data_IF_602302338503
#
_entry.id   IF_602302338503
#
_cell.length_a   1.000
_cell.length_b   1.000
_cell.length_c   1.000
_cell.angle_alpha   90.00
_cell.angle_beta   90.00
_cell.angle_gamma   90.00
#
_symmetry.space_group_name_H-M   'P 1'
#
loop_
_entity.id
_entity.type
_entity.pdbx_description
1 polymer ?
#
# COMPACT_ATOMS: atom_id res chain seq x y z
N UNK A 1 35.20 -1.62 -41.52
CA UNK A 1 33.80 -1.21 -41.78
C UNK A 1 33.72 -2.59 -41.10
N UNK A 2 32.58 -2.33 -39.61
CA UNK A 2 32.55 -3.60 -38.97
C UNK A 2 31.60 -2.76 -37.78
N UNK A 3 30.65 -2.28 -37.98
CA UNK A 3 29.54 -2.20 -37.19
C UNK A 3 29.29 -3.25 -36.18
N UNK A 4 29.88 -3.33 -34.95
CA UNK A 4 29.18 -4.41 -34.10
C UNK A 4 27.21 -3.50 -33.52
N UNK A 5 26.39 -4.08 -34.40
CA UNK A 5 25.52 -4.21 -33.99
C UNK A 5 25.19 -4.94 -33.18
N UNK A 6 25.57 -4.13 -31.77
CA UNK A 6 24.57 -4.20 -30.36
C UNK A 6 23.47 -3.76 -30.21
N UNK A 7 22.83 -5.43 -30.71
CA UNK A 7 21.65 -5.99 -30.88
C UNK A 7 21.06 -5.09 -29.22
N UNK A 8 20.31 -3.82 -29.05
CA UNK A 8 20.37 -3.34 -27.83
C UNK A 8 18.49 -4.27 -27.62
N UNK A 9 18.45 -4.71 -26.83
CA UNK A 9 17.41 -5.22 -26.26
C UNK A 9 16.29 -4.30 -25.81
N UNK A 10 15.32 -4.12 -26.17
CA UNK A 10 14.79 -3.06 -25.84
C UNK A 10 14.22 -2.52 -24.44
N UNK A 11 14.38 -1.68 -24.23
CA UNK A 11 14.07 -1.91 -22.65
C UNK A 11 13.72 -2.44 -22.00
N UNK A 12 12.42 -2.33 -22.18
CA UNK A 12 11.33 -3.13 -21.21
C UNK A 12 11.63 -4.76 -21.28
N UNK A 13 12.26 -5.59 -22.23
CA UNK A 13 13.11 -7.21 -22.35
C UNK A 13 13.92 -6.61 -21.08
N UNK A 14 14.95 -5.58 -20.83
CA UNK A 14 15.47 -6.13 -19.78
C UNK A 14 14.91 -5.94 -18.14
N UNK A 15 14.37 -5.02 -18.21
CA UNK A 15 13.55 -4.87 -17.15
C UNK A 15 12.75 -5.56 -16.64
N UNK A 16 12.42 -6.51 -17.72
CA UNK A 16 11.36 -7.85 -17.67
C UNK A 16 12.21 -9.27 -16.89
N UNK A 17 13.69 -9.00 -17.84
CA UNK A 17 14.20 -10.29 -17.41
C UNK A 17 14.84 -10.09 -15.82
N UNK A 18 15.22 -8.44 -15.45
CA UNK A 18 15.01 -7.99 -14.13
C UNK A 18 14.21 -8.55 -13.20
N UNK A 19 12.99 -8.10 -13.48
CA UNK A 19 12.14 -8.53 -12.36
C UNK A 19 12.04 -10.13 -12.24
N UNK A 20 12.00 -10.47 -13.41
CA UNK A 20 11.91 -12.38 -13.56
C UNK A 20 13.44 -12.66 -12.52
N UNK A 21 14.62 -12.50 -12.48
CA UNK A 21 15.90 -12.60 -12.23
C UNK A 21 15.41 -12.37 -10.44
N UNK A 22 15.20 -11.19 -10.25
CA UNK A 22 15.09 -10.98 -8.63
C UNK A 22 13.82 -11.72 -8.24
N UNK A 23 12.51 -11.68 -9.09
CA UNK A 23 11.65 -13.13 -8.84
C UNK A 23 12.34 -14.26 -8.35
N UNK A 24 12.93 -15.07 -8.95
CA UNK A 24 13.60 -16.39 -9.08
C UNK A 24 14.85 -16.02 -7.81
N UNK A 25 15.42 -14.94 -7.29
CA UNK A 25 16.24 -14.39 -6.01
C UNK A 25 15.12 -14.72 -4.91
N UNK A 26 14.51 -13.72 -4.92
CA UNK A 26 13.55 -13.53 -3.69
C UNK A 26 12.51 -15.04 -3.25
N UNK A 27 12.01 -15.77 -4.46
CA UNK A 27 11.73 -16.98 -4.41
C UNK A 27 12.45 -17.96 -3.68
N UNK A 28 14.08 -17.91 -4.26
CA UNK A 28 14.95 -18.60 -3.63
C UNK A 28 15.53 -18.31 -2.17
N UNK A 29 15.38 -17.15 -1.62
CA UNK A 29 15.47 -16.36 -0.74
C UNK A 29 14.11 -17.11 0.80
N UNK A 30 13.12 -17.26 0.01
CA UNK A 30 12.00 -17.39 0.85
C UNK A 30 12.14 -18.90 1.22
N UNK A 31 12.60 -19.45 -0.07
CA UNK A 31 12.89 -20.97 0.23
C UNK A 31 13.65 -22.06 1.20
N UNK A 32 15.47 -20.92 0.72
CA UNK A 32 16.07 -20.82 1.96
C UNK A 32 15.82 -20.48 3.57
N UNK A 33 14.87 -19.43 3.63
CA UNK A 33 14.65 -18.78 4.77
C UNK A 33 13.35 -20.16 5.25
N UNK A 34 12.61 -20.35 4.92
CA UNK A 34 11.19 -21.65 4.86
C UNK A 34 11.68 -23.53 4.98
N UNK A 35 13.20 -23.62 4.69
CA UNK A 35 13.77 -24.77 4.34
C UNK A 35 13.41 -25.49 5.02
N UNK A 36 13.75 -25.84 6.50
CA UNK A 36 13.82 -26.36 7.59
C UNK A 36 11.95 -26.66 7.79
N UNK A 37 10.96 -25.82 7.72
CA UNK A 37 9.37 -26.21 7.57
C UNK A 37 8.80 -26.76 6.43
N UNK A 38 9.29 -26.46 5.18
CA UNK A 38 9.10 -27.43 4.04
C UNK A 38 9.66 -28.87 4.14
N UNK A 39 11.02 -28.94 4.62
CA UNK A 39 11.31 -30.57 5.01
C UNK A 39 10.09 -31.13 5.85
N UNK A 40 10.10 -30.31 6.94
CA UNK A 40 9.13 -31.18 8.03
C UNK A 40 7.31 -31.57 7.31
N UNK A 41 6.93 -30.16 6.78
CA UNK A 41 5.95 -30.59 5.84
C UNK A 41 5.67 -31.60 4.75
N UNK A 42 7.03 -31.81 4.53
CA UNK A 42 7.26 -32.91 2.91
C UNK A 42 7.31 -34.42 3.78
N UNK A 43 7.84 -34.88 4.97
CA UNK A 43 8.20 -35.29 6.23
C UNK A 43 6.54 -36.48 6.15
N UNK A 44 5.46 -35.53 6.05
CA UNK A 44 4.01 -35.84 6.59
C UNK A 44 4.07 -35.15 7.99
N UNK A 45 2.98 -34.48 8.28
CA UNK A 45 2.10 -33.99 9.39
C UNK A 45 1.59 -34.55 10.15
N UNK A 46 1.91 -35.29 10.61
CA UNK A 46 0.84 -36.21 11.65
C UNK A 46 -0.23 -35.32 12.95
N UNK A 47 0.27 -33.84 12.96
CA UNK A 47 -0.61 -33.09 13.73
C UNK A 47 -2.38 -33.17 13.22
N UNK A 48 -3.07 -33.42 14.39
CA UNK A 48 -4.41 -33.45 13.84
C UNK A 48 -4.91 -32.04 12.63
N UNK A 49 -5.42 -32.04 11.97
CA UNK A 49 -6.01 -30.49 11.45
C UNK A 49 -6.57 -30.19 12.19
N UNK A 50 -6.68 -29.31 12.71
CA UNK A 50 -7.14 -28.33 13.56
C UNK A 50 -8.40 -27.53 12.05
N UNK A 51 -9.47 -28.10 12.13
CA UNK A 51 -10.65 -28.07 10.96
C UNK A 51 -11.08 -26.18 11.27
N UNK A 52 -10.20 -24.99 10.71
CA UNK A 52 -10.33 -23.75 10.91
C UNK A 52 -12.09 -23.46 10.67
N UNK A 53 -12.39 -23.06 11.69
CA UNK A 53 -13.90 -23.06 11.70
C UNK A 53 -14.73 -22.62 10.10
N UNK A 54 -15.68 -23.16 9.77
CA UNK A 54 -15.87 -22.21 8.76
C UNK A 54 -16.23 -20.81 8.49
N UNK A 55 -16.84 -20.27 9.50
CA UNK A 55 -17.05 -18.77 10.08
C UNK A 55 -15.99 -18.22 10.07
N UNK A 56 -15.09 -18.55 10.25
CA UNK A 56 -13.29 -17.62 10.20
C UNK A 56 -12.87 -17.81 8.96
N UNK A 57 -13.17 -18.60 8.10
CA UNK A 57 -13.06 -18.43 6.77
C UNK A 57 -13.52 -18.04 5.73
N UNK A 58 -14.88 -18.06 5.88
CA UNK A 58 -16.14 -16.72 5.44
C UNK A 58 -15.88 -15.70 5.70
N UNK A 59 -15.33 -15.52 7.19
CA UNK A 59 -15.04 -13.69 8.10
C UNK A 59 -13.76 -13.20 6.97
N UNK A 60 -12.39 -14.12 7.32
CA UNK A 60 -10.70 -13.98 6.53
C UNK A 60 -11.50 -13.59 5.15
N UNK A 61 -11.59 -14.28 4.48
CA UNK A 61 -11.72 -14.32 2.75
C UNK A 61 -12.75 -12.49 2.73
N UNK A 62 -13.82 -12.66 3.22
CA UNK A 62 -14.54 -11.30 3.18
C UNK A 62 -13.41 -9.71 3.64
N UNK A 63 -12.84 -10.23 4.23
CA UNK A 63 -11.88 -9.38 5.02
C UNK A 63 -10.66 -9.06 3.49
N UNK A 64 -10.20 -9.79 3.44
CA UNK A 64 -9.57 -9.78 2.51
C UNK A 64 -9.18 -9.58 1.25
N UNK A 65 -10.94 -10.59 0.93
CA UNK A 65 -11.14 -9.62 -0.80
C UNK A 65 -11.25 -8.13 -0.54
N UNK A 66 -12.10 -7.54 0.15
CA UNK A 66 -12.31 -5.93 0.20
C UNK A 66 -10.49 -5.74 0.33
N UNK A 67 -9.57 -5.91 1.53
CA UNK A 67 -8.40 -5.22 1.63
C UNK A 67 -7.36 -5.45 0.43
N UNK A 68 -7.43 -6.37 -0.08
CA UNK A 68 -6.84 -6.53 -1.37
C UNK A 68 -7.13 -6.18 -3.22
N UNK A 69 -8.42 -5.77 -3.29
CA UNK A 69 -9.31 -4.84 -3.45
C UNK A 69 -8.98 -2.92 -3.42
N UNK A 70 -8.72 -2.83 -2.47
CA UNK A 70 -8.25 -1.49 -1.86
C UNK A 70 -6.89 -0.98 -2.43
N UNK A 71 -6.10 -2.37 -1.45
CA UNK A 71 -4.31 -1.83 -2.03
C UNK A 71 -4.37 -2.10 -3.51
N UNK A 72 -4.81 -3.25 -4.55
CA UNK A 72 -5.04 -2.92 -5.69
C UNK A 72 -5.26 -1.71 -6.29
N UNK A 73 -6.12 -1.01 -6.12
CA UNK A 73 -6.75 0.55 -6.46
C UNK A 73 -5.23 1.61 -6.20
N UNK A 74 -4.23 1.35 -4.96
CA UNK A 74 -3.58 1.89 -4.48
C UNK A 74 -2.25 1.47 -5.37
N UNK A 75 -2.15 0.10 -5.35
CA UNK A 75 -0.47 0.28 -6.25
C UNK A 75 -0.85 0.59 -7.55
N UNK A 76 -1.47 0.31 -8.23
CA UNK A 76 -1.98 0.90 -9.56
C UNK A 76 -1.77 2.29 -10.06
N UNK A 77 -2.09 2.94 -9.00
CA UNK A 77 -1.52 4.70 -9.28
C UNK A 77 0.08 5.04 -8.78
N UNK A 78 0.39 4.23 -8.24
CA UNK A 78 1.69 4.30 -7.64
C UNK A 78 3.13 4.72 -8.74
N UNK A 79 2.97 3.95 -9.58
CA UNK A 79 4.47 4.07 -10.45
C UNK A 79 3.98 5.35 -11.67
N UNK A 80 2.71 5.60 -12.00
CA UNK A 80 2.32 6.41 -12.73
C UNK A 80 2.01 7.78 -12.41
N UNK A 81 2.17 8.37 -11.06
CA UNK A 81 2.15 9.43 -10.56
C UNK A 81 3.28 10.64 -10.95
N UNK A 82 4.41 10.14 -10.75
CA UNK A 82 5.33 11.41 -11.14
C UNK A 82 5.05 11.47 -12.71
N UNK A 83 5.28 10.79 -13.75
CA UNK A 83 5.19 11.08 -14.91
C UNK A 83 3.77 11.76 -15.53
N UNK A 84 2.65 11.29 -14.61
CA UNK A 84 1.68 12.24 -14.85
C UNK A 84 1.80 13.86 -14.49
N UNK A 85 2.25 13.89 -13.15
CA UNK A 85 2.35 14.90 -12.81
C UNK A 85 3.33 15.94 -14.33
N UNK A 86 4.83 14.90 -14.72
CA UNK A 86 5.46 15.80 -15.53
C UNK A 86 4.42 16.12 -16.61
N UNK A 87 3.73 15.61 -17.19
CA UNK A 87 3.14 15.69 -18.18
C UNK A 87 1.88 16.97 -18.06
N UNK A 88 2.03 17.22 -16.94
CA UNK A 88 1.41 18.35 -16.57
C UNK A 88 1.82 19.87 -16.53
N UNK A 89 3.54 19.23 -16.89
CA UNK A 89 4.03 20.41 -16.96
C UNK A 89 4.65 20.74 -16.18
N UNK A 90 4.40 20.43 -15.21
CA UNK A 90 5.32 20.11 -12.83
C UNK A 90 6.29 20.23 -13.30
N UNK A 91 7.62 21.08 -12.59
CA UNK A 91 8.40 20.83 -12.41
C UNK A 91 8.76 20.48 -11.41
N UNK A 92 9.89 19.14 -10.90
CA UNK A 92 10.14 18.61 -10.28
C UNK A 92 10.12 18.58 -8.16
N UNK A 93 10.30 19.80 -8.60
CA UNK A 93 10.37 20.10 -6.80
C UNK A 93 8.63 21.04 -6.42
N UNK A 94 7.73 21.08 -7.68
CA UNK A 94 6.50 21.21 -7.36
C UNK A 94 5.60 19.43 -7.04
N UNK A 95 6.20 19.02 -7.97
CA UNK A 95 5.88 17.28 -7.56
C UNK A 95 6.73 17.05 -6.39
N UNK A 96 7.72 17.02 -5.65
CA UNK A 96 8.21 16.50 -4.61
C UNK A 96 7.02 17.39 -3.50
N UNK A 97 7.03 18.93 -3.67
CA UNK A 97 6.15 19.64 -2.42
C UNK A 97 4.42 18.34 -2.05
N UNK A 98 4.04 18.17 -3.78
CA UNK A 98 2.60 17.54 -3.62
C UNK A 98 2.95 15.90 -2.82
N UNK A 99 3.91 15.74 -3.25
CA UNK A 99 4.63 14.14 -2.32
C UNK A 99 4.29 14.34 -0.99
N UNK A 100 5.05 15.09 -0.67
CA UNK A 100 5.34 15.93 1.45
C UNK A 100 3.70 16.04 1.57
N UNK A 101 3.19 16.61 0.48
CA UNK A 101 1.59 17.48 1.27
C UNK A 101 0.92 16.21 1.69
N UNK A 102 1.12 15.15 0.56
CA UNK A 102 0.30 13.95 0.77
C UNK A 102 0.45 13.03 2.04
N UNK A 103 1.92 13.27 1.93
CA UNK A 103 2.00 12.17 2.92
C UNK A 103 2.24 13.10 4.67
N UNK A 104 2.37 14.45 4.60
CA UNK A 104 2.18 15.24 5.75
C UNK A 104 0.59 15.18 5.87
N UNK A 105 -0.65 15.02 4.88
CA UNK A 105 -1.50 14.84 5.53
C UNK A 105 -2.56 13.53 5.44
N UNK A 106 -1.33 12.65 5.41
CA UNK A 106 -2.23 11.85 5.86
C UNK A 106 -1.22 11.28 7.64
N UNK A 107 -0.27 12.17 7.59
CA UNK A 107 0.12 12.25 9.32
C UNK A 107 -0.20 13.35 9.99
N UNK A 108 -1.25 14.22 9.37
CA UNK A 108 -1.44 15.38 10.36
C UNK A 108 -2.75 16.10 10.10
N UNK A 109 -3.38 15.34 10.02
CA UNK A 109 -5.10 15.69 10.64
C UNK A 109 -4.77 14.72 12.20
N UNK A 110 -4.89 15.72 12.87
CA UNK A 110 -5.34 16.96 13.15
C UNK A 110 -4.44 18.07 13.57
N UNK A 111 -3.38 18.64 13.02
CA UNK A 111 -2.84 20.10 13.50
C UNK A 111 -2.56 20.79 11.89
N UNK A 112 -3.19 21.34 11.39
CA UNK A 112 -2.39 22.51 10.60
C UNK A 112 -2.08 22.02 9.07
N UNK A 113 -3.00 22.10 8.16
CA UNK A 113 -2.68 22.19 6.78
C UNK A 113 -3.15 23.09 5.89
N UNK A 114 -2.79 24.42 6.36
CA UNK A 114 -3.71 25.79 5.84
C UNK A 114 -2.58 26.65 4.78
N UNK A 115 -1.66 26.58 4.84
CA UNK A 115 -0.75 27.87 5.01
C UNK A 115 0.60 27.20 3.40
N UNK A 116 0.27 26.29 2.73
CA UNK A 116 0.66 26.20 1.75
C UNK A 116 0.19 25.79 0.53
N UNK A 117 -1.07 27.01 0.37
CA UNK A 117 -1.52 26.67 -0.91
C UNK A 117 -1.36 28.55 -1.74
N UNK A 118 -0.58 28.95 -2.14
CA UNK A 118 -0.46 29.69 -2.82
C UNK A 118 0.37 30.00 -4.14
N UNK A 119 -0.29 29.55 -5.32
CA UNK A 119 0.16 30.47 -6.44
C UNK A 119 -0.41 28.93 -7.70
N UNK A 120 -1.06 29.67 -8.97
CA UNK A 120 -2.01 28.98 -10.06
C UNK A 120 -2.96 27.95 -9.71
N UNK A 121 -3.69 28.14 -10.34
CA UNK A 121 -5.22 27.24 -10.23
C UNK A 121 -5.17 25.94 -10.15
N UNK A 122 -4.18 25.20 -11.34
CA UNK A 122 -4.14 24.09 -11.14
C UNK A 122 -3.31 23.11 -10.18
N UNK A 123 -2.36 23.74 -9.79
CA UNK A 123 -1.61 23.61 -8.59
C UNK A 123 -2.63 23.24 -7.16
N UNK A 124 -3.53 24.51 -6.78
CA UNK A 124 -4.39 24.24 -5.69
C UNK A 124 -5.04 23.09 -5.85
N UNK A 125 -5.92 22.72 -7.24
CA UNK A 125 -6.47 21.68 -7.25
C UNK A 125 -6.02 20.56 -6.91
N UNK A 126 -4.64 19.80 -7.37
CA UNK A 126 -4.12 19.09 -7.28
C UNK A 126 -3.24 18.68 -5.92
N UNK A 127 -3.13 19.77 -5.07
CA UNK A 127 -2.75 19.88 -3.72
C UNK A 127 -4.04 19.39 -2.56
N UNK A 128 -4.88 19.73 -2.96
CA UNK A 128 -6.45 19.55 -2.64
C UNK A 128 -6.60 17.80 -2.88
N UNK A 129 -6.48 17.55 -3.75
CA UNK A 129 -6.46 16.26 -4.21
C UNK A 129 -5.50 15.13 -3.49
N UNK A 130 -4.40 15.64 -3.49
CA UNK A 130 -3.03 15.17 -2.74
C UNK A 130 -3.66 14.66 -0.87
N UNK A 131 -4.12 16.31 -0.75
CA UNK A 131 -4.47 15.91 0.77
C UNK A 131 -5.48 15.22 1.00
N UNK A 132 -6.50 15.02 0.21
CA UNK A 132 -7.82 13.88 0.59
C UNK A 132 -7.09 12.89 0.09
N UNK A 133 -6.44 12.33 -0.87
CA UNK A 133 -6.00 11.03 -1.04
C UNK A 133 -4.61 10.76 0.22
N UNK A 134 -3.98 11.75 0.30
CA UNK A 134 -3.16 11.59 2.00
C UNK A 134 -4.10 10.94 3.50
N UNK A 135 -5.20 11.78 3.56
CA UNK A 135 -6.29 10.98 4.27
C UNK A 135 -6.85 9.74 4.16
N UNK A 136 -7.33 9.49 2.47
CA UNK A 136 -7.88 8.09 2.50
C UNK A 136 -6.79 7.31 2.59
N UNK A 137 -5.77 7.24 2.10
CA UNK A 137 -4.68 6.63 2.31
C UNK A 137 -4.34 6.37 3.64
N UNK A 138 -4.63 6.99 4.94
CA UNK A 138 -4.89 6.81 6.73
C UNK A 138 -5.97 5.88 6.35
N UNK A 139 -7.12 6.57 6.26
CA UNK A 139 -8.16 5.27 6.75
C UNK A 139 -7.93 3.88 5.73
N UNK A 140 -7.64 3.96 4.75
CA UNK A 140 -7.26 2.39 3.98
C UNK A 140 -6.66 1.25 5.15
N UNK A 141 -5.33 1.65 5.83
CA UNK A 141 -4.74 1.13 6.71
C UNK A 141 -4.98 1.08 7.76
N UNK A 142 -5.70 2.25 8.77
CA UNK A 142 -5.88 2.22 10.17
C UNK A 142 -7.41 1.30 10.33
N UNK A 143 -8.46 2.43 9.17
CA UNK A 143 -10.10 1.58 9.64
C UNK A 143 -10.19 0.51 9.74
N UNK A 144 -9.58 -0.06 8.35
CA UNK A 144 -9.81 -1.57 8.29
C UNK A 144 -9.27 -2.10 9.30
N UNK A 145 -7.86 -2.32 9.43
CA UNK A 145 -7.34 -3.09 10.39
C UNK A 145 -8.23 -2.99 12.05
N UNK A 146 -8.75 -1.73 12.27
CA UNK A 146 -9.49 -1.24 13.38
C UNK A 146 -10.70 -2.37 13.32
N UNK A 147 -11.24 -2.25 11.86
CA UNK A 147 -12.53 -2.62 12.19
C UNK A 147 -12.27 -4.46 11.99
N UNK A 148 -11.36 -4.96 11.73
CA UNK A 148 -11.16 -5.86 11.77
C UNK A 148 -10.46 -7.08 13.00
N UNK A 149 -10.35 -5.95 13.81
CA UNK A 149 -9.48 -6.31 14.95
C UNK A 149 -11.08 -6.69 16.27
N UNK A 150 -11.66 -5.17 15.64
CA UNK A 150 -13.05 -5.26 16.53
C UNK A 150 -14.10 -6.55 16.27
N UNK A 151 -14.12 -6.86 14.63
CA UNK A 151 -15.18 -7.89 14.57
C UNK A 151 -14.63 -9.08 15.11
N UNK A 152 -13.57 -9.34 14.88
CA UNK A 152 -12.68 -10.74 15.21
C UNK A 152 -12.81 -10.85 16.91
N UNK A 153 -12.64 -10.09 18.23
CA UNK A 153 -12.86 -10.47 19.65
C UNK A 153 -14.22 -10.20 19.14
N UNK A 154 -15.00 -8.70 19.20
CA UNK A 154 -16.26 -8.25 19.89
C UNK A 154 -17.36 -9.63 19.27
N UNK A 155 -17.22 -10.48 17.74
CA UNK A 155 -18.35 -10.94 17.43
C UNK A 155 -18.05 -12.64 17.44
N UNK A 156 -16.67 -13.06 16.73
CA UNK A 156 -16.23 -14.04 16.76
C UNK A 156 -15.67 -14.90 18.15
N UNK A 157 -15.16 -13.75 18.91
CA UNK A 157 -14.02 -14.28 20.00
C UNK A 157 -12.66 -15.43 19.65
N UNK A 158 -12.19 -15.12 18.52
CA UNK A 158 -11.52 -16.37 17.72
C UNK A 158 -10.03 -15.93 18.34
N UNK A 159 -9.37 -16.77 18.46
CA UNK A 159 -8.10 -16.93 19.02
C UNK A 159 -7.03 -15.35 18.46
N UNK A 160 -5.62 -15.46 19.22
CA UNK A 160 -5.03 -14.26 18.46
C UNK A 160 -4.07 -14.97 17.52
N UNK A 161 -3.64 -16.00 17.43
CA UNK A 161 -2.64 -16.84 16.30
C UNK A 161 -3.80 -16.36 15.44
N UNK A 162 -5.14 -16.60 15.08
CA UNK A 162 -6.04 -16.71 13.64
C UNK A 162 -6.02 -15.20 13.40
N UNK A 163 -5.81 -14.35 14.34
CA UNK A 163 -5.86 -12.44 13.87
C UNK A 163 -4.62 -12.55 13.38
N UNK A 164 -3.34 -12.71 13.85
CA UNK A 164 -2.31 -12.55 13.33
C UNK A 164 -1.75 -13.15 11.76
N UNK A 165 -2.55 -14.55 11.77
CA UNK A 165 -2.49 -15.67 10.53
C UNK A 165 -2.86 -14.69 9.60
N UNK A 166 -4.30 -14.02 10.06
CA UNK A 166 -5.06 -13.11 8.82
C UNK A 166 -4.28 -11.65 8.30
N UNK A 167 -3.13 -11.22 9.38
CA UNK A 167 -2.13 -9.73 8.69
C UNK A 167 -1.68 -10.42 8.33
N UNK A 168 -0.72 -11.51 8.83
CA UNK A 168 0.46 -12.27 7.86
C UNK A 168 0.16 -12.61 6.18
N UNK A 169 -1.47 -12.96 6.21
CA UNK A 169 -1.74 -13.30 4.79
C UNK A 169 -2.00 -11.83 4.08
N UNK A 170 -2.66 -10.52 5.01
CA UNK A 170 -2.71 -9.60 4.14
C UNK A 170 -1.23 -9.05 3.49
N UNK A 171 -0.35 -8.92 4.44
CA UNK A 171 1.24 -8.73 4.08
C UNK A 171 1.74 -9.58 2.79
N UNK A 172 1.36 -10.67 2.50
CA UNK A 172 1.99 -11.88 1.97
C UNK A 172 1.28 -11.25 0.30
N UNK A 173 -0.44 -11.13 0.59
CA UNK A 173 -0.67 -11.17 -0.66
C UNK A 173 -1.22 -9.67 -1.07
N UNK A 174 -0.61 -8.63 -0.42
CA UNK A 174 -0.40 -7.28 -0.67
C UNK A 174 0.86 -7.11 -1.75
N UNK A 175 1.98 -7.81 -0.94
CA UNK A 175 3.37 -7.86 -2.04
C UNK A 175 3.10 -8.15 -3.26
N UNK A 176 1.96 -9.62 -3.22
CA UNK A 176 1.42 -9.85 -5.01
C UNK A 176 0.80 -9.07 -5.91
N UNK A 177 0.04 -8.34 -4.53
CA UNK A 177 -0.75 -7.68 -5.96
C UNK A 177 -0.21 -6.13 -6.08
N UNK A 178 0.89 -5.74 -5.06
CA UNK A 178 1.58 -4.55 -5.72
C UNK A 178 2.42 -4.95 -7.29
N UNK A 179 3.15 -6.41 -7.38
CA UNK A 179 4.07 -6.80 -8.31
C UNK A 179 2.65 -6.73 -9.68
N UNK A 180 1.71 -7.38 -9.52
CA UNK A 180 0.96 -7.33 -10.15
C UNK A 180 0.37 -5.86 -10.74
N UNK A 181 -0.03 -5.76 -10.29
CA UNK A 181 -0.87 -4.21 -10.33
C UNK A 181 0.16 -3.33 -11.06
N UNK A 182 1.87 -3.65 -11.07
CA UNK A 182 2.72 -2.67 -12.18
C UNK A 182 2.69 -2.97 -13.43
N UNK A 183 2.69 -4.84 -13.13
CA UNK A 183 2.48 -5.24 -14.86
C UNK A 183 0.93 -4.62 -15.27
N UNK A 184 -0.28 -4.31 -14.53
CA UNK A 184 -1.44 -3.88 -15.09
C UNK A 184 -1.54 -2.89 -15.59
N UNK A 185 -0.85 -1.81 -14.82
CA UNK A 185 -0.74 -0.27 -15.06
C UNK A 185 -0.11 -0.18 -15.66
N UNK A 186 1.28 -0.61 -16.45
CA UNK A 186 2.29 -0.86 -17.41
C UNK A 186 1.54 -0.71 -18.88
N UNK A 187 0.58 -2.29 -18.90
CA UNK A 187 -0.23 -2.07 -19.93
C UNK A 187 -1.21 -1.39 -20.46
N UNK A 188 -2.03 -1.01 -19.30
CA UNK A 188 -2.99 0.11 -19.24
C UNK A 188 -2.53 1.25 -19.56
N UNK A 189 -1.37 2.10 -19.63
CA UNK A 189 -0.62 3.07 -20.29
C UNK A 189 -0.08 3.53 -21.45
N UNK A 190 0.29 1.76 -21.84
CA UNK A 190 0.19 1.57 -23.20
C UNK A 190 -0.26 1.65 -24.30
N UNK A 191 -1.76 1.19 -24.04
CA UNK A 191 -2.65 1.00 -24.42
C UNK A 191 -3.50 2.53 -24.49
N UNK A 192 -4.08 2.67 -23.34
CA UNK A 192 -5.00 3.72 -23.06
C UNK A 192 -4.21 5.45 -22.04
N UNK A 193 -2.86 5.41 -22.23
CA UNK A 193 -2.05 6.60 -21.66
C UNK A 193 -2.01 6.62 -20.18
N UNK A 194 -1.30 7.96 -19.97
CA UNK A 194 -0.81 7.99 -18.34
C UNK A 194 -2.11 7.63 -17.34
N UNK A 195 -3.01 8.06 -17.99
CA UNK A 195 -4.54 8.40 -16.93
C UNK A 195 -5.13 6.86 -16.70
N UNK A 196 -4.87 6.21 -17.72
CA UNK A 196 -5.72 4.92 -17.78
C UNK A 196 -5.58 4.22 -15.79
N UNK A 197 -4.48 4.26 -15.50
CA UNK A 197 -4.11 3.33 -14.14
C UNK A 197 -5.22 3.76 -13.17
N UNK A 198 -5.42 5.28 -12.90
CA UNK A 198 -6.25 6.37 -12.37
C UNK A 198 -7.43 5.69 -12.12
N UNK A 199 -7.91 6.09 -13.69
CA UNK A 199 -9.37 5.41 -13.66
C UNK A 199 -9.68 4.06 -13.73
N UNK A 200 -8.72 2.93 -13.63
CA UNK A 200 -9.26 1.93 -13.30
C UNK A 200 -9.09 1.50 -11.81
N UNK A 201 -8.69 2.38 -10.99
CA UNK A 201 -8.12 2.44 -9.85
C UNK A 201 -9.85 3.28 -8.98
N UNK A 202 -10.41 4.08 -9.75
CA UNK A 202 -12.01 4.27 -9.38
C UNK A 202 -12.66 2.74 -9.72
N UNK A 203 -11.97 2.17 -10.49
CA UNK A 203 -13.65 1.26 -10.96
C UNK A 203 -13.24 0.15 -9.59
N UNK A 204 -12.30 -0.36 -8.88
CA UNK A 204 -11.32 -0.84 -8.40
C UNK A 204 -12.12 -0.83 -7.39
N UNK A 205 -11.70 0.31 -6.67
CA UNK A 205 -12.13 1.27 -5.51
C UNK A 205 -14.05 0.93 -5.25
N UNK A 206 -14.58 1.49 -6.51
CA UNK A 206 -16.16 1.23 -6.39
C UNK A 206 -15.80 0.07 -6.01
N UNK A 207 -15.85 -0.81 -6.47
CA UNK A 207 -15.82 -2.54 -6.23
C UNK A 207 -15.98 -2.82 -4.81
N UNK A 208 -14.68 -2.10 -4.14
CA UNK A 208 -13.87 -2.35 -2.72
C UNK A 208 -15.71 -1.86 -1.96
N UNK A 209 -15.95 -0.89 -2.12
CA UNK A 209 -17.15 0.09 -1.44
C UNK A 209 -18.51 -1.04 -1.80
N UNK A 210 -18.86 -1.03 -3.27
CA UNK A 210 -19.75 -2.21 -2.88
C UNK A 210 -19.84 -3.66 -1.99
N UNK A 211 -18.77 -3.84 -2.21
CA UNK A 211 -18.78 -5.35 -0.82
C UNK A 211 -18.71 -4.64 0.49
N UNK A 212 -17.86 -3.61 0.89
CA UNK A 212 -18.55 -3.14 2.03
C UNK A 212 -19.62 -3.04 2.46
N UNK A 213 -20.43 -2.04 1.73
CA UNK A 213 -22.09 -1.64 1.66
C UNK A 213 -22.85 -3.45 1.66
N UNK A 214 -22.55 -3.88 1.32
CA UNK A 214 -23.27 -5.29 1.31
C UNK A 214 -23.03 -6.05 1.92
N UNK A 215 -21.94 -6.08 2.63
CA UNK A 215 -21.21 -7.21 3.48
C UNK A 215 -20.88 -7.18 5.02
N UNK A 216 -19.74 -5.77 4.80
CA UNK A 216 -19.23 -5.00 6.27
C UNK A 216 -20.97 -4.83 6.96
N UNK A 217 -21.04 -5.62 8.14
CA UNK A 217 -21.83 -4.72 9.33
C UNK A 217 -21.44 -3.65 9.91
N UNK A 218 -22.36 -3.13 10.67
CA UNK A 218 -21.69 -1.59 11.23
C UNK A 218 -21.41 -1.81 12.61
N UNK A 219 -20.19 -0.95 12.74
CA UNK A 219 -19.55 -1.67 13.76
C UNK A 219 -19.08 0.11 14.55
N UNK A 220 -20.36 0.32 15.58
CA UNK A 220 -20.20 1.74 16.96
C UNK A 220 -18.92 1.28 17.67
N UNK A 221 -18.06 0.60 17.37
CA UNK A 221 -17.17 0.53 18.63
C UNK A 221 -17.61 0.04 19.37
N UNK A 222 -16.80 0.53 20.92
CA UNK A 222 -17.51 0.35 22.59
C UNK A 222 -18.59 1.06 22.67
N UNK A 223 -19.75 0.89 22.92
CA UNK A 223 -20.92 2.35 23.71
C UNK A 223 -20.35 1.97 25.51
N UNK A 224 -19.43 3.01 25.54
CA UNK A 224 -18.98 2.89 26.39
C UNK A 224 -19.73 4.17 27.50
N UNK A 225 -20.80 2.96 27.97
CA UNK A 225 -22.05 3.23 29.32
C UNK A 225 -21.06 3.35 30.54
N UNK A 226 -19.79 3.97 30.92
CA UNK A 226 -19.17 4.34 31.83
C UNK A 226 -19.88 5.64 32.36
N UNK A 227 -20.63 5.98 33.71
CA UNK A 227 -21.35 7.13 33.94
C UNK A 227 -21.64 8.24 33.21
N UNK A 228 -22.57 8.01 32.12
CA UNK A 228 -23.31 8.82 31.30
C UNK A 228 -22.36 10.32 30.70
N UNK A 229 -21.22 10.13 30.44
CA UNK A 229 -20.35 10.87 29.84
C UNK A 229 -19.96 10.03 28.66
N UNK A 230 -20.48 10.98 27.35
CA UNK A 230 -19.78 10.34 26.02
C UNK A 230 -18.23 10.47 26.44
N UNK A 231 -17.38 9.38 26.24
CA UNK A 231 -15.87 10.02 25.67
C UNK A 231 -15.88 10.53 24.73
N UNK A 232 -15.00 11.60 24.69
CA UNK A 232 -14.84 12.58 23.68
C UNK A 232 -13.71 11.76 22.91
N UNK A 233 -13.71 11.35 21.38
CA UNK A 233 -12.13 10.79 20.78
C UNK A 233 -10.90 11.44 21.23
N UNK A 234 -10.99 12.87 21.42
CA UNK A 234 -10.02 13.16 21.99
C UNK A 234 -9.34 12.70 23.44
N UNK A 235 -10.32 12.23 24.19
CA UNK A 235 -9.99 11.44 25.59
C UNK A 235 -8.84 10.08 25.22
N UNK A 236 -9.19 9.53 24.54
CA UNK A 236 -8.89 7.99 23.96
C UNK A 236 -8.01 8.02 23.33
N UNK A 237 -7.70 9.11 22.17
CA UNK A 237 -6.38 9.48 21.14
C UNK A 237 -5.14 10.18 22.65
N UNK A 238 -5.68 10.94 23.80
CA UNK A 238 -4.66 11.29 24.74
C UNK A 238 -4.30 10.27 25.49
N UNK A 239 -5.33 9.51 25.63
CA UNK A 239 -4.44 8.57 26.66
C UNK A 239 -3.92 6.87 25.89
N UNK A 240 -4.20 6.96 24.69
CA UNK A 240 -3.53 6.19 24.05
C UNK A 240 -1.91 7.14 23.81
N UNK A 241 -1.94 8.43 23.43
CA UNK A 241 -0.53 8.88 23.70
C UNK A 241 0.40 8.98 24.86
N UNK A 242 -0.48 8.58 25.85
CA UNK A 242 0.26 8.54 27.23
C UNK A 242 0.59 7.12 27.44
N UNK A 243 0.19 6.46 26.73
CA UNK A 243 0.44 4.78 26.88
C UNK A 243 1.46 4.51 25.60
N UNK A 244 2.01 5.29 24.58
CA UNK A 244 3.20 5.50 23.83
C UNK A 244 4.07 6.20 24.58
N UNK A 245 3.88 7.15 25.36
CA UNK A 245 5.00 7.33 26.04
C UNK A 245 5.57 6.71 26.98
N UNK A 246 4.20 5.56 27.83
CA UNK A 246 5.00 5.19 28.92
C UNK A 246 5.35 3.73 28.87
N UNK A 247 5.27 3.20 27.57
CA UNK A 247 5.90 2.13 27.26
C UNK A 247 7.37 2.26 26.16
N UNK A 248 8.73 2.10 26.29
CA UNK A 248 9.81 2.67 25.39
C UNK A 248 9.56 1.68 24.49
N UNK A 249 8.77 0.32 24.17
CA UNK A 249 9.35 -0.61 22.74
C UNK A 249 8.03 -0.41 22.47
N UNK A 250 6.98 0.38 22.61
CA UNK A 250 6.02 1.04 21.93
C UNK A 250 6.53 2.15 21.15
N UNK A 251 7.05 3.01 21.64
CA UNK A 251 7.68 4.41 21.61
C UNK A 251 8.66 3.77 20.72
N UNK A 252 9.57 2.54 20.50
CA UNK A 252 10.83 2.60 20.15
C UNK A 252 10.40 2.23 18.24
N UNK A 253 9.15 1.06 18.39
CA UNK A 253 8.58 0.47 17.17
C UNK A 253 7.96 1.35 16.46
N UNK A 254 6.78 2.20 16.52
CA UNK A 254 6.73 3.33 16.61
C UNK A 254 7.64 4.27 15.68
N UNK A 255 8.77 4.62 16.34
CA UNK A 255 9.47 5.52 15.56
C UNK A 255 10.74 4.61 14.29
N UNK A 256 11.05 3.42 14.76
CA UNK A 256 11.92 2.39 13.89
C UNK A 256 10.81 2.50 12.37
N UNK A 257 9.27 2.42 12.39
CA UNK A 257 8.48 2.07 11.57
C UNK A 257 8.50 3.28 10.78
N UNK A 258 8.46 4.31 11.42
CA UNK A 258 8.02 5.82 10.71
C UNK A 258 9.50 6.51 10.52
N UNK A 259 10.36 5.93 10.72
CA UNK A 259 12.15 6.18 9.64
C UNK A 259 12.08 5.31 8.71
N UNK A 260 11.59 4.31 8.63
CA UNK A 260 11.89 2.81 7.53
C UNK A 260 10.72 3.41 6.33
N UNK A 261 9.35 3.78 6.78
CA UNK A 261 8.46 4.19 5.72
C UNK A 261 9.24 5.50 4.97
N UNK A 262 9.57 6.58 6.04
CA UNK A 262 10.25 8.06 5.26
C UNK A 262 11.54 7.13 4.81
N UNK A 263 12.15 6.48 4.60
CA UNK A 263 13.50 6.23 4.19
C UNK A 263 12.47 5.77 2.63
N UNK A 264 11.42 4.16 2.69
CA UNK A 264 10.89 4.27 1.59
C UNK A 264 10.27 4.97 0.85
N UNK A 265 9.44 5.91 0.68
CA UNK A 265 8.75 7.10 0.44
C UNK A 265 9.64 7.77 -0.30
N UNK A 266 10.89 8.08 0.66
CA UNK A 266 11.90 8.61 -0.29
C UNK A 266 12.47 8.48 -1.64
N UNK A 267 12.54 7.06 -1.49
CA UNK A 267 13.11 5.91 -2.50
C UNK A 267 12.44 6.11 -3.57
N UNK A 268 11.01 5.83 -3.33
CA UNK A 268 9.59 5.89 -4.12
C UNK A 268 9.71 6.86 -5.22
N UNK A 269 10.17 8.21 -4.37
CA UNK A 269 9.74 9.22 -5.20
C UNK A 269 10.91 9.58 -5.77
N UNK A 270 12.17 8.93 -5.01
CA UNK A 270 13.83 9.81 -6.24
C UNK A 270 14.16 8.73 -7.08
N UNK A 271 13.30 7.38 -7.63
CA UNK A 271 13.68 6.61 -8.25
C UNK A 271 13.01 6.82 -10.22
N UNK A 272 11.96 7.57 -9.81
CA UNK A 272 11.55 8.01 -11.25
C UNK A 272 12.23 9.05 -11.62
N UNK A 273 12.57 10.04 -10.79
CA UNK A 273 13.73 11.02 -11.26
C UNK A 273 14.76 10.91 -11.50
N UNK A 274 15.33 9.94 -10.83
CA UNK A 274 16.76 9.61 -11.44
C UNK A 274 16.81 8.62 -12.61
N UNK A 275 15.96 7.86 -13.00
CA UNK A 275 15.79 6.73 -14.02
C UNK A 275 15.24 8.06 -15.28
N UNK A 276 14.62 8.91 -15.33
CA UNK A 276 14.25 10.15 -15.88
C UNK A 276 14.96 10.90 -16.42
N UNK A 277 16.01 11.57 -15.59
CA UNK A 277 17.55 12.43 -15.79
C UNK A 277 18.56 11.40 -16.57
N UNK A 278 18.33 9.86 -16.15
CA UNK A 278 19.68 9.38 -16.59
C UNK A 278 19.11 8.54 -18.52
N UNK A 279 17.77 8.51 -18.40
CA UNK A 279 17.72 8.09 -19.57
C UNK A 279 16.87 9.15 -20.78
N UNK A 280 16.90 10.48 -20.32
CA UNK A 280 16.78 11.70 -21.39
C UNK A 280 15.71 11.44 -21.59
N UNK A 281 14.89 13.17 -22.17
CA UNK A 281 13.18 12.93 -22.43
C UNK A 281 12.89 12.49 -23.57
N UNK A 282 13.46 12.16 -24.53
CA UNK A 282 12.78 10.84 -25.42
C UNK A 282 12.81 9.56 -25.23
N UNK A 283 12.71 8.95 -24.03
CA UNK A 283 13.01 7.16 -23.69
C UNK A 283 11.66 7.13 -23.01
N UNK A 284 11.36 5.91 -23.88
CA UNK A 284 9.27 5.57 -22.98
C UNK A 284 10.05 4.37 -22.07
N UNK A 285 9.91 4.70 -20.69
CA UNK A 285 9.94 4.18 -19.66
C UNK A 285 8.92 3.58 -19.22
N UNK A 286 9.31 2.08 -18.94
CA UNK A 286 8.42 1.01 -18.54
C UNK A 286 8.17 1.36 -17.37
N UNK A 287 7.63 2.39 -16.41
CA UNK A 287 7.58 2.62 -15.04
C UNK A 287 6.60 2.05 -14.47
N UNK A 288 5.97 0.62 -15.15
CA UNK A 288 4.98 0.21 -14.49
C UNK A 288 5.96 -0.89 -13.94
N UNK A 289 6.78 -1.89 -15.10
CA UNK A 289 7.39 -2.79 -14.76
C UNK A 289 8.55 -2.28 -14.17
N UNK A 290 9.32 -1.50 -13.82
CA UNK A 290 10.39 -1.18 -13.13
C UNK A 290 9.68 -0.98 -11.39
N UNK A 291 8.55 -0.20 -11.15
CA UNK A 291 8.07 -0.58 -9.90
C UNK A 291 7.92 -2.05 -9.80
N UNK A 292 7.17 -2.89 -10.43
CA UNK A 292 6.91 -4.25 -10.07
C UNK A 292 8.17 -5.07 -9.41
N UNK A 293 9.65 -4.90 -10.38
CA UNK A 293 10.49 -5.31 -10.08
C UNK A 293 11.24 -4.50 -8.32
N UNK A 294 10.74 -3.71 -7.90
CA UNK A 294 10.92 -2.90 -6.75
C UNK A 294 10.11 -3.75 -5.42
N UNK A 295 9.34 -4.58 -5.91
CA UNK A 295 8.10 -5.07 -5.17
C UNK A 295 7.88 -6.77 -4.91
N UNK A 296 9.03 -6.88 -5.45
CA UNK A 296 9.82 -8.20 -5.28
C UNK A 296 10.95 -8.75 -3.88
#
# INVERSE_FOLDING_TARGET
MGENSQHELPANEMYLQTLVVLSAICTGAVLLQNWSSILAAMKGRNDPIETTPLKLLVFRRNYLSVYLLNMLGDWLQGPYLYPLYRSYGLSVADIAQLFVLGFMSSAVIGTFIGSLADSFSKYHVLAFGRIFGGVATSLLFSVFEAWMIREHYARYAFSDTDLSDTFAMCSFWNGLVAILSGGVANVAVDVFGLLAPFILAVYVFFGAFMIIILTWPENYGDKLENNGKIESVFTSLAEGLVYIKKDYWMFAIGMTQSLFESAMYTFIFMWSVAIEAAAGDSANIPFGIIFASFMV
#
